data_IF_203561264201
#
_entry.id   IF_203561264201
#
_cell.length_a   1.000
_cell.length_b   1.000
_cell.length_c   1.000
_cell.angle_alpha   90.00
_cell.angle_beta   90.00
_cell.angle_gamma   90.00
#
_symmetry.space_group_name_H-M   'P 1'
#
loop_
_entity.id
_entity.type
_entity.pdbx_description
1 polymer ?
#
# COMPACT_ATOMS: atom_id res chain seq x y z
N UNK A 1 30.74 -7.04 -22.23
CA UNK A 1 29.45 -6.27 -21.27
C UNK A 1 28.33 -7.35 -21.76
N UNK A 2 28.16 -8.29 -20.40
CA UNK A 2 26.82 -9.22 -20.24
C UNK A 2 25.67 -8.80 -19.81
N UNK A 3 24.49 -8.70 -20.64
CA UNK A 3 23.29 -8.24 -20.22
C UNK A 3 22.34 -9.55 -20.00
N UNK A 4 21.65 -9.11 -19.08
CA UNK A 4 20.22 -9.93 -18.42
C UNK A 4 18.88 -9.01 -18.42
N UNK A 5 18.30 -10.14 -18.73
CA UNK A 5 16.52 -9.47 -19.07
C UNK A 5 16.05 -10.52 -17.90
N UNK A 6 14.78 -9.45 -17.13
CA UNK A 6 14.62 -10.05 -15.87
C UNK A 6 12.57 -9.46 -16.47
N UNK A 7 11.54 -10.42 -16.44
CA UNK A 7 10.29 -10.11 -16.59
C UNK A 7 9.81 -10.52 -15.34
N UNK A 8 8.96 -9.87 -14.73
CA UNK A 8 8.55 -9.84 -13.69
C UNK A 8 6.57 -9.52 -14.29
N UNK A 9 5.81 -10.44 -13.98
CA UNK A 9 4.60 -10.50 -14.34
C UNK A 9 3.75 -9.87 -12.72
N UNK A 10 2.46 -9.01 -12.67
CA UNK A 10 2.14 -8.17 -11.58
C UNK A 10 2.55 -7.74 -10.98
N UNK A 11 3.78 -6.69 -11.58
CA UNK A 11 4.43 -5.79 -10.95
C UNK A 11 3.47 -4.22 -10.34
N UNK A 12 2.96 -4.12 -11.10
CA UNK A 12 1.74 -3.05 -10.67
C UNK A 12 0.15 -3.51 -10.37
N UNK A 13 -0.07 -2.75 -9.55
CA UNK A 13 -1.92 -2.74 -9.72
C UNK A 13 -2.50 -2.27 -10.79
N UNK A 14 -3.35 -2.78 -11.28
CA UNK A 14 -4.07 -2.24 -12.69
C UNK A 14 -5.51 -1.33 -11.88
N UNK A 15 -5.82 -0.33 -12.37
CA UNK A 15 -7.03 0.67 -11.82
C UNK A 15 -7.95 0.91 -12.91
N UNK A 16 -8.39 -0.28 -13.03
CA UNK A 16 -9.56 0.09 -14.52
C UNK A 16 -10.92 0.80 -13.21
N UNK A 17 -12.19 0.51 -14.52
CA UNK A 17 -13.60 1.27 -14.28
C UNK A 17 -13.95 0.43 -13.04
N UNK A 18 -13.73 -0.78 -12.48
CA UNK A 18 -14.36 -1.59 -11.76
C UNK A 18 -13.62 -1.72 -11.15
N UNK A 19 -12.32 -1.80 -10.57
CA UNK A 19 -11.38 -1.98 -9.25
C UNK A 19 -11.69 -1.79 -8.15
N UNK A 20 -12.16 -0.78 -8.03
CA UNK A 20 -12.56 -0.17 -6.19
C UNK A 20 -13.95 -1.37 -5.97
N UNK A 21 -15.01 -1.71 -6.72
CA UNK A 21 -16.05 -2.83 -6.49
C UNK A 21 -15.13 -4.07 -6.07
N UNK A 22 -14.26 -4.66 -7.59
CA UNK A 22 -13.83 -5.51 -6.95
C UNK A 22 -13.05 -5.87 -6.14
N UNK A 23 -12.35 -4.95 -5.61
CA UNK A 23 -11.40 -4.80 -4.36
C UNK A 23 -12.29 -4.54 -3.08
N UNK A 24 -13.19 -4.06 -2.84
CA UNK A 24 -14.12 -4.12 -1.82
C UNK A 24 -14.65 -5.44 -1.44
N UNK A 25 -15.50 -6.05 -2.72
CA UNK A 25 -15.39 -7.50 -2.47
C UNK A 25 -14.68 -8.39 -2.13
N UNK A 26 -13.53 -8.13 -2.32
CA UNK A 26 -12.68 -9.11 -1.94
C UNK A 26 -12.20 -8.74 -0.64
N UNK A 27 -11.93 -7.29 -0.20
CA UNK A 27 -11.96 -7.30 1.26
C UNK A 27 -12.59 -8.05 1.98
N UNK A 28 -13.76 -7.55 1.88
CA UNK A 28 -15.01 -8.14 2.05
C UNK A 28 -15.08 -9.12 2.78
N UNK A 29 -15.04 -10.35 1.51
CA UNK A 29 -14.95 -12.12 1.74
C UNK A 29 -13.99 -12.26 2.72
N UNK A 30 -12.64 -11.67 2.70
CA UNK A 30 -11.27 -12.09 3.07
C UNK A 30 -11.71 -11.64 4.85
N UNK A 31 -12.20 -10.41 4.53
CA UNK A 31 -12.63 -10.31 6.59
C UNK A 31 -13.60 -11.17 7.15
N UNK A 32 -14.38 -11.88 6.30
CA UNK A 32 -15.47 -12.47 7.09
C UNK A 32 -15.03 -13.88 7.07
N UNK A 33 -14.12 -14.29 6.11
CA UNK A 33 -14.07 -15.61 6.14
C UNK A 33 -12.72 -15.86 6.70
N UNK A 34 -11.63 -15.36 6.67
CA UNK A 34 -10.34 -15.28 6.99
C UNK A 34 -9.99 -14.09 7.95
N UNK A 35 -10.47 -13.86 9.33
CA UNK A 35 -9.77 -13.14 10.22
C UNK A 35 -8.36 -12.96 10.66
N UNK A 36 -8.01 -14.36 10.51
CA UNK A 36 -6.58 -14.17 10.67
C UNK A 36 -5.53 -13.95 9.23
N UNK A 37 -6.02 -13.62 8.32
CA UNK A 37 -5.39 -13.35 7.26
C UNK A 37 -5.09 -11.71 6.69
N UNK A 38 -4.11 -11.06 7.13
CA UNK A 38 -3.56 -10.06 7.11
C UNK A 38 -2.74 -9.67 6.03
N UNK A 39 -3.12 -8.47 4.86
CA UNK A 39 -2.80 -7.98 3.88
C UNK A 39 -2.09 -6.97 3.94
N UNK A 40 -0.80 -7.13 3.22
CA UNK A 40 0.58 -5.97 3.61
C UNK A 40 1.12 -5.68 2.27
N UNK A 41 1.56 -4.22 2.19
CA UNK A 41 2.31 -4.26 0.71
C UNK A 41 1.38 -4.02 -0.75
N UNK A 42 2.18 -3.37 -1.82
CA UNK A 42 1.76 -3.49 -3.34
C UNK A 42 0.46 -3.74 -3.77
N UNK A 43 1.01 -5.28 -3.72
CA UNK A 43 0.11 -6.43 -4.51
C UNK A 43 -0.94 -7.05 -3.20
N UNK A 44 -0.79 -6.95 -1.72
CA UNK A 44 -2.02 -7.69 -0.76
C UNK A 44 -2.51 -6.40 -0.84
N UNK A 45 -2.60 -5.19 -0.60
CA UNK A 45 -3.60 -4.14 -0.61
C UNK A 45 -4.24 -3.27 -1.86
N UNK A 46 -3.42 -3.97 -3.39
CA UNK A 46 -3.40 -4.14 -4.66
C UNK A 46 -3.15 -2.30 -4.57
N UNK A 47 -2.60 -1.50 -4.15
CA UNK A 47 -2.17 -0.06 -4.47
C UNK A 47 -0.60 0.19 -4.48
N UNK A 48 -0.67 1.35 -5.62
CA UNK A 48 0.75 1.72 -6.21
C UNK A 48 1.29 2.10 -4.94
N UNK A 49 2.06 1.33 -4.64
CA UNK A 49 3.04 1.89 -3.59
C UNK A 49 4.59 1.37 -3.24
N UNK A 50 5.44 2.45 -3.28
CA UNK A 50 7.25 2.49 -2.75
C UNK A 50 7.03 1.24 -1.94
N UNK A 51 8.56 1.07 -2.18
CA UNK A 51 9.05 -0.06 -0.90
C UNK A 51 8.95 0.45 0.46
N UNK A 52 9.04 1.31 0.71
CA UNK A 52 9.06 1.79 2.13
C UNK A 52 7.93 1.71 2.96
N UNK A 53 6.22 2.64 1.86
CA UNK A 53 5.12 2.03 2.24
C UNK A 53 4.87 0.35 2.29
N UNK A 54 5.19 -0.21 1.59
CA UNK A 54 5.16 -1.63 1.68
C UNK A 54 5.40 -2.21 2.52
N UNK A 55 6.88 -1.55 3.02
CA UNK A 55 7.42 -2.24 4.40
C UNK A 55 6.85 -1.32 5.50
N UNK A 56 6.30 -0.50 5.63
CA UNK A 56 5.65 0.51 6.66
C UNK A 56 3.97 -0.40 6.94
N UNK A 57 3.25 -0.88 5.98
CA UNK A 57 1.91 -1.41 6.17
C UNK A 57 1.96 -3.22 6.61
N UNK A 58 3.59 -3.22 6.64
CA UNK A 58 4.14 -4.88 7.11
C UNK A 58 4.46 -4.33 8.59
N UNK A 59 5.21 -3.33 8.80
CA UNK A 59 5.29 -3.13 10.39
C UNK A 59 4.09 -3.26 11.12
N UNK A 60 3.13 -2.31 10.64
CA UNK A 60 1.67 -1.79 11.22
C UNK A 60 1.72 -3.05 11.20
N UNK A 61 0.89 -4.23 10.49
CA UNK A 61 0.55 -5.16 10.37
C UNK A 61 0.96 -6.15 11.75
N UNK A 62 2.15 -6.11 11.78
CA UNK A 62 2.74 -6.67 12.87
C UNK A 62 2.23 -6.15 14.03
N UNK A 63 2.60 -5.01 14.12
CA UNK A 63 2.25 -4.35 15.62
C UNK A 63 0.99 -4.72 15.98
N UNK A 64 -0.36 -4.53 14.82
CA UNK A 64 -1.46 -5.08 15.30
C UNK A 64 -1.74 -6.44 15.87
N UNK A 65 -0.78 -7.37 15.23
CA UNK A 65 -1.06 -8.84 15.87
C UNK A 65 -0.33 -8.64 17.01
N UNK A 66 1.06 -8.08 17.58
CA UNK A 66 1.69 -8.25 19.08
C UNK A 66 0.41 -7.71 20.05
N UNK A 67 -0.13 -6.54 19.54
CA UNK A 67 -0.73 -6.08 20.57
C UNK A 67 -1.87 -6.79 20.82
N UNK A 68 -2.52 -7.79 19.96
CA UNK A 68 -4.03 -8.40 19.75
C UNK A 68 -4.89 -7.74 19.59
N UNK A 69 -4.65 -6.28 19.06
CA UNK A 69 -5.71 -5.04 18.52
C UNK A 69 -5.16 -4.42 17.26
N UNK A 70 -6.39 -3.84 17.08
CA UNK A 70 -6.46 -3.20 15.39
C UNK A 70 -6.10 -1.93 16.03
N UNK A 71 -4.58 -1.64 15.85
CA UNK A 71 -4.23 -0.06 15.97
C UNK A 71 -4.00 0.24 14.96
N UNK A 72 -3.55 -0.12 13.81
CA UNK A 72 -3.57 0.63 12.53
C UNK A 72 -4.10 -0.03 11.11
N UNK A 73 -5.12 0.95 10.83
CA UNK A 73 -5.98 0.61 9.58
C UNK A 73 -4.71 0.38 8.12
N UNK A 74 -3.70 -0.31 8.08
CA UNK A 74 -2.78 -0.63 6.62
C UNK A 74 -3.51 -0.52 5.16
N UNK A 75 -5.17 -0.17 5.27
CA UNK A 75 -5.83 -0.02 3.94
C UNK A 75 -5.84 1.97 3.55
N UNK A 76 -5.92 2.34 5.17
CA UNK A 76 -5.45 3.99 4.97
C UNK A 76 -4.42 4.62 4.57
N UNK A 77 -3.59 3.94 4.40
CA UNK A 77 -2.14 4.29 3.92
C UNK A 77 -1.94 4.82 2.28
N UNK A 78 -2.03 5.70 2.23
CA UNK A 78 -1.86 6.77 1.21
C UNK A 78 -1.00 6.77 0.82
N UNK A 79 0.01 6.69 -0.67
CA UNK A 79 1.09 6.97 -1.10
C UNK A 79 0.49 8.76 -1.61
N UNK A 80 -0.29 9.40 -2.15
CA UNK A 80 -1.04 10.63 -2.33
C UNK A 80 -0.98 11.29 -1.10
N UNK A 81 -0.61 11.12 0.30
CA UNK A 81 -0.64 11.56 1.79
C UNK A 81 0.80 12.45 1.75
N UNK A 82 1.45 11.27 1.35
CA UNK A 82 3.22 11.89 1.09
C UNK A 82 3.88 13.00 -0.01
N UNK A 83 2.95 12.70 -1.41
CA UNK A 83 3.50 12.97 -2.20
C UNK A 83 2.93 14.71 -1.92
N UNK A 84 2.12 15.27 -1.24
CA UNK A 84 1.72 16.43 -1.12
C UNK A 84 2.58 17.56 0.01
N UNK A 85 4.08 16.36 0.77
CA UNK A 85 4.45 16.90 1.77
C UNK A 85 6.01 17.66 0.94
N UNK A 86 6.20 16.91 -0.17
CA UNK A 86 7.16 17.92 -0.94
C UNK A 86 7.22 19.05 -2.20
N UNK A 87 6.00 19.88 -1.98
CA UNK A 87 5.47 20.64 -2.70
C UNK A 87 5.76 21.66 -1.70
N UNK A 88 5.83 21.97 -0.52
CA UNK A 88 6.47 23.12 0.64
C UNK A 88 7.87 23.32 0.59
N UNK A 89 8.77 23.60 -0.50
CA UNK A 89 9.58 24.06 -0.86
C UNK A 89 9.52 25.52 -0.34
N UNK A 90 9.53 26.47 0.88
CA UNK A 90 9.42 27.44 0.78
C UNK A 90 10.20 28.29 -0.25
N UNK A 91 9.72 29.09 -0.95
CA UNK A 91 10.67 30.00 -1.89
C UNK A 91 11.33 31.22 -1.25
N UNK A 92 12.53 31.44 -0.88
CA UNK A 92 12.58 32.46 -0.13
C UNK A 92 12.46 33.78 -1.36
N UNK A 93 11.78 34.80 -0.25
CA UNK A 93 11.49 36.29 -0.55
C UNK A 93 12.63 36.78 -1.09
N UNK A 94 13.41 38.06 -1.44
CA UNK A 94 14.08 38.55 -1.47
C UNK A 94 15.41 37.99 -2.31
N UNK A 95 15.83 38.65 -3.41
CA UNK A 95 15.90 40.08 -3.15
C UNK A 95 15.97 40.60 -4.61
#
# INVERSE_FOLDING_TARGET
>A
MDGCVVRQPKAYPVYDHHYQTHLQVIQQSLSKHFPHLHLVGRNGLHKYNNQDHSMMTAMMTVDNIASGEMKYNVWDINQDDEYHESGLREVPQGI
#
